data_IF_724575796548
#
_entry.id   IF_724575796548
#
_cell.length_a   1.000
_cell.length_b   1.000
_cell.length_c   1.000
_cell.angle_alpha   90.00
_cell.angle_beta   90.00
_cell.angle_gamma   90.00
#
_symmetry.space_group_name_H-M   'P 1'
#
loop_
_entity.id
_entity.type
_entity.pdbx_description
1 polymer ?
#
# COMPACT_ATOMS: atom_id res chain seq x y z
N UNK A 1 7.41 0.80 20.58
CA UNK A 1 6.05 0.44 19.29
C UNK A 1 6.64 0.36 18.41
N UNK A 2 7.89 1.50 17.76
CA UNK A 2 8.47 1.65 16.36
C UNK A 2 9.86 0.50 15.67
N UNK A 3 10.15 0.09 17.28
CA UNK A 3 11.17 -1.14 16.88
C UNK A 3 10.64 -2.78 16.47
N UNK A 4 9.20 -2.83 17.01
CA UNK A 4 8.74 -4.15 16.62
C UNK A 4 8.62 -4.15 14.96
N UNK A 5 7.85 -3.16 14.28
CA UNK A 5 7.33 -2.86 12.97
C UNK A 5 8.86 -3.01 12.01
N UNK A 6 9.77 -2.54 13.09
CA UNK A 6 10.77 -2.58 12.19
C UNK A 6 11.54 -3.64 12.47
N UNK A 7 11.77 -4.65 13.04
CA UNK A 7 12.34 -6.18 13.28
C UNK A 7 11.53 -6.85 12.56
N UNK A 8 10.04 -6.71 12.84
CA UNK A 8 9.10 -7.63 11.45
C UNK A 8 8.70 -7.50 10.25
N UNK A 9 9.55 -6.66 9.80
CA UNK A 9 9.23 -5.55 8.81
C UNK A 9 9.04 -6.76 7.52
N UNK A 10 10.00 -7.55 7.21
CA UNK A 10 10.19 -8.37 6.43
C UNK A 10 8.44 -9.49 6.30
N UNK A 11 8.51 -10.13 7.64
CA UNK A 11 6.77 -10.60 7.82
C UNK A 11 5.74 -9.85 7.51
N UNK A 12 5.58 -8.51 8.26
CA UNK A 12 4.75 -7.61 8.11
C UNK A 12 4.68 -7.22 6.30
N UNK A 13 5.46 -7.06 5.41
CA UNK A 13 5.83 -6.64 3.74
C UNK A 13 4.97 -8.37 3.40
N UNK A 14 5.85 -9.46 3.61
CA UNK A 14 5.36 -10.69 3.12
C UNK A 14 3.57 -10.81 2.96
N UNK A 15 3.29 -10.77 4.18
CA UNK A 15 1.78 -10.63 4.55
C UNK A 15 1.15 -9.79 3.46
N UNK A 16 1.66 -8.60 3.53
CA UNK A 16 0.87 -7.74 3.18
C UNK A 16 0.56 -7.66 1.24
N UNK A 17 1.67 -8.52 0.89
CA UNK A 17 2.40 -8.98 -0.28
C UNK A 17 1.19 -10.29 -0.65
N UNK A 18 0.90 -10.81 0.11
CA UNK A 18 0.00 -12.28 0.12
C UNK A 18 -1.31 -11.73 -0.01
N UNK A 19 -1.93 -11.01 0.78
CA UNK A 19 -3.19 -10.03 0.59
C UNK A 19 -3.41 -9.26 -0.28
N UNK A 20 -2.60 -8.44 -0.79
CA UNK A 20 -2.75 -7.85 -2.09
C UNK A 20 -2.35 -8.85 -3.35
N UNK A 21 -2.10 -9.83 -3.28
CA UNK A 21 -1.76 -11.02 -4.21
C UNK A 21 -3.45 -11.71 -4.37
N UNK A 22 -4.72 -11.70 -3.20
CA UNK A 22 -5.63 -11.86 -3.46
C UNK A 22 -6.70 -10.97 -4.09
N UNK A 23 -6.51 -9.60 -3.56
CA UNK A 23 -7.26 -8.78 -4.04
C UNK A 23 -7.05 -8.38 -5.29
N UNK A 24 -6.08 -8.74 -6.27
CA UNK A 24 -5.09 -8.95 -7.15
C UNK A 24 -5.83 -9.99 -8.11
N UNK A 25 -6.42 -11.51 -7.48
CA UNK A 25 -6.89 -12.07 -8.46
C UNK A 25 -8.23 -12.19 -8.45
N UNK A 26 -9.43 -11.39 -7.38
CA UNK A 26 -10.20 -10.82 -7.21
C UNK A 26 -10.47 -9.95 -7.99
N UNK A 27 -9.92 -9.08 -8.36
CA UNK A 27 -9.94 -7.60 -8.94
C UNK A 27 -9.94 -8.15 -10.46
N UNK A 28 -8.63 -8.91 -10.99
CA UNK A 28 -8.76 -9.63 -12.26
C UNK A 28 -10.04 -10.17 -12.68
N UNK A 29 -10.50 -11.17 -12.29
CA UNK A 29 -11.58 -12.16 -12.30
C UNK A 29 -12.75 -10.78 -12.35
N UNK A 30 -12.86 -9.91 -11.51
CA UNK A 30 -13.98 -9.53 -11.41
C UNK A 30 -13.87 -8.31 -11.94
N UNK A 31 -12.99 -8.03 -12.89
CA UNK A 31 -13.07 -6.75 -14.22
C UNK A 31 -13.10 -7.68 -15.48
N UNK A 32 -12.56 -9.02 -15.87
CA UNK A 32 -13.00 -9.70 -16.81
C UNK A 32 -14.13 -10.59 -16.98
N UNK A 33 -14.96 -10.68 -16.11
CA UNK A 33 -16.52 -11.42 -15.54
C UNK A 33 -17.14 -10.02 -15.77
N UNK A 34 -17.52 -9.56 -15.35
CA UNK A 34 -18.34 -8.19 -14.87
C UNK A 34 -19.04 -7.44 -16.09
N UNK A 35 -20.53 -7.44 -16.44
CA UNK A 35 -21.56 -7.54 -16.73
C UNK A 35 -21.82 -6.47 -16.04
N UNK A 36 -21.51 -5.12 -15.82
CA UNK A 36 -22.81 -4.64 -14.49
C UNK A 36 -23.30 -4.62 -13.67
N UNK A 37 -22.60 -5.16 -12.19
CA UNK A 37 -23.20 -5.09 -10.91
C UNK A 37 -22.21 -5.71 -9.90
N UNK A 38 -22.51 -4.83 -8.57
CA UNK A 38 -22.13 -5.23 -7.39
C UNK A 38 -22.91 -6.33 -6.97
N UNK A 39 -22.65 -7.46 -6.18
CA UNK A 39 -23.55 -8.39 -6.05
C UNK A 39 -23.02 -8.25 -4.33
N UNK A 40 -24.00 -7.39 -2.96
CA UNK A 40 -23.96 -6.93 -2.03
C UNK A 40 -23.31 -8.39 -0.97
N UNK A 41 -23.09 -9.57 -1.37
CA UNK A 41 -22.36 -10.51 -0.80
C UNK A 41 -21.13 -10.32 -1.04
N UNK A 42 -20.52 -10.30 -2.62
CA UNK A 42 -18.92 -9.79 -2.83
C UNK A 42 -18.25 -8.67 -2.69
N UNK A 43 -19.46 -7.69 -2.19
CA UNK A 43 -19.59 -6.53 -1.61
C UNK A 43 -18.60 -6.23 0.01
N UNK A 44 -19.37 -6.77 0.84
CA UNK A 44 -18.78 -7.01 2.02
C UNK A 44 -17.67 -7.66 1.96
N UNK A 45 -17.76 -8.79 1.49
CA UNK A 45 -16.46 -9.70 1.77
C UNK A 45 -15.05 -8.75 1.02
N UNK A 46 -15.17 -8.09 -0.23
CA UNK A 46 -14.36 -7.51 -0.79
C UNK A 46 -13.75 -6.21 0.40
N UNK A 47 -14.83 -5.48 1.15
CA UNK A 47 -14.60 -4.25 1.53
C UNK A 47 -13.61 -5.06 3.54
N UNK A 48 -13.77 -6.23 3.58
CA UNK A 48 -13.44 -7.06 4.71
C UNK A 48 -11.64 -6.80 4.71
N UNK A 49 -11.60 -7.72 3.32
CA UNK A 49 -10.44 -8.28 2.29
C UNK A 49 -9.23 -6.59 2.25
N UNK A 50 -10.20 -5.48 1.68
CA UNK A 50 -9.27 -4.37 1.52
C UNK A 50 -8.95 -3.51 2.48
N UNK A 51 -9.86 -3.46 3.46
CA UNK A 51 -9.54 -2.97 5.15
C UNK A 51 -8.22 -3.13 5.54
N UNK A 52 -8.08 -4.54 5.96
CA UNK A 52 -7.58 -5.59 5.89
C UNK A 52 -6.05 -5.42 5.43
N UNK A 53 -5.87 -5.28 3.83
CA UNK A 53 -4.86 -5.11 3.08
C UNK A 53 -4.06 -3.38 3.58
N UNK A 54 -5.16 -2.88 3.73
CA UNK A 54 -4.68 -0.97 3.38
C UNK A 54 -3.98 -0.95 5.45
N UNK A 55 -4.62 -2.24 5.93
CA UNK A 55 -4.08 -2.31 7.83
C UNK A 55 -2.79 -2.75 7.77
N UNK A 56 -2.46 -3.92 6.87
CA UNK A 56 -1.34 -4.79 6.89
C UNK A 56 -0.37 -3.71 6.04
N UNK A 57 -0.42 -2.98 4.93
CA UNK A 57 0.26 -1.84 4.21
C UNK A 57 0.67 -0.93 5.21
N UNK A 58 0.01 0.27 5.78
CA UNK A 58 -0.13 0.86 7.07
C UNK A 58 0.86 0.61 7.97
N UNK A 59 0.82 -0.94 8.53
CA UNK A 59 2.06 -1.52 9.52
C UNK A 59 3.34 -1.52 9.14
N UNK A 60 3.27 -1.54 7.88
CA UNK A 60 4.37 -2.17 6.61
C UNK A 60 5.11 -0.21 6.73
N UNK A 61 4.44 0.52 6.32
CA UNK A 61 4.42 2.29 5.99
C UNK A 61 5.32 2.32 7.40
N UNK A 62 4.42 1.89 8.78
CA UNK A 62 5.09 2.51 9.76
C UNK A 62 6.35 1.66 10.22
N UNK A 63 6.90 0.50 9.87
CA UNK A 63 7.70 -0.03 9.77
C UNK A 63 9.17 0.31 9.30
N UNK A 64 8.80 1.40 7.59
CA UNK A 64 9.53 1.46 7.05
C UNK A 64 10.28 3.11 7.60
N UNK A 65 9.15 4.05 7.86
CA UNK A 65 9.57 4.97 8.53
C UNK A 65 10.16 4.95 9.78
N UNK A 66 9.97 3.85 10.86
CA UNK A 66 10.46 3.82 11.79
C UNK A 66 12.07 3.19 11.47
N UNK A 67 12.24 3.02 10.10
CA UNK A 67 13.76 2.76 9.68
C UNK A 67 14.41 4.01 9.21
N UNK A 68 13.58 4.97 8.63
CA UNK A 68 14.18 6.37 8.11
C UNK A 68 14.45 7.40 9.14
N UNK A 69 13.49 7.28 10.23
CA UNK A 69 13.78 8.23 11.25
C UNK A 69 14.83 7.51 12.57
N UNK A 70 15.51 8.17 13.14
CA UNK A 70 16.43 8.01 14.05
C UNK A 70 16.08 8.42 15.22
N UNK A 71 14.95 9.49 15.15
CA UNK A 71 13.72 9.92 16.06
C UNK A 71 12.71 9.76 15.82
N UNK A 72 11.24 9.31 16.95
CA UNK A 72 9.88 9.30 16.73
C UNK A 72 9.18 10.64 16.50
N UNK A 73 9.19 11.31 15.12
CA UNK A 73 8.74 11.95 14.58
C UNK A 73 7.41 12.11 14.56
N UNK A 74 6.81 13.10 14.61
CA UNK A 74 5.38 13.33 15.03
C UNK A 74 4.66 13.05 13.47
N UNK A 75 5.85 13.25 12.57
CA UNK A 75 5.22 12.79 10.79
C UNK A 75 5.07 11.39 10.49
N UNK A 76 6.03 10.70 11.63
CA UNK A 76 5.77 9.57 11.62
C UNK A 76 4.23 8.77 11.91
N UNK A 77 3.74 9.76 12.88
CA UNK A 77 2.23 9.24 13.60
C UNK A 77 1.37 9.80 12.60
N UNK A 78 1.51 10.70 11.83
CA UNK A 78 0.50 11.37 10.89
C UNK A 78 0.15 10.30 9.81
N UNK A 79 1.38 9.56 8.81
CA UNK A 79 1.15 8.85 7.86
C UNK A 79 0.46 7.25 8.42
N UNK A 80 0.42 6.77 9.65
CA UNK A 80 0.35 5.68 10.73
C UNK A 80 -1.95 6.42 11.09
N UNK A 81 -1.58 6.91 11.06
CA UNK A 81 -3.20 7.69 11.55
C UNK A 81 -3.90 8.02 10.01
N UNK A 82 -3.14 8.42 9.03
CA UNK A 82 -4.02 8.15 8.02
C UNK A 82 -4.04 6.84 7.21
N UNK A 83 -3.39 5.71 7.43
CA UNK A 83 -3.29 4.55 7.04
C UNK A 83 -4.52 3.88 7.61
N UNK A 84 -4.29 4.21 8.95
CA UNK A 84 -5.78 3.49 9.88
C UNK A 84 -7.02 4.31 9.51
N UNK A 85 -6.77 5.76 9.17
CA UNK A 85 -8.05 6.15 8.50
C UNK A 85 -8.80 5.84 7.29
N UNK A 86 -7.51 5.38 6.28
CA UNK A 86 -7.97 4.87 5.19
C UNK A 86 -8.58 3.42 5.20
N UNK A 87 -7.88 2.69 6.41
CA UNK A 87 -8.28 1.07 6.21
C UNK A 87 -9.87 1.50 7.03
N UNK A 88 -10.05 2.25 8.11
CA UNK A 88 -11.54 2.07 8.75
C UNK A 88 -12.50 2.48 7.59
N UNK A 89 -12.21 3.77 6.49
CA UNK A 89 -13.14 4.18 5.77
C UNK A 89 -12.89 3.37 4.53
N UNK A 90 -12.14 2.35 4.25
CA UNK A 90 -12.46 1.20 3.02
C UNK A 90 -13.52 0.08 3.81
N UNK A 91 -13.29 -0.66 5.16
CA UNK A 91 -14.22 -1.06 5.58
C UNK A 91 -15.82 -0.75 5.95
N UNK A 92 -15.98 0.68 6.50
CA UNK A 92 -17.13 1.34 6.40
C UNK A 92 -17.85 2.02 4.95
N UNK A 93 -17.16 1.93 4.66
CA UNK A 93 -17.46 2.64 2.97
C UNK A 93 -16.41 2.16 1.68
N UNK A 94 -16.72 1.06 1.60
CA UNK A 94 -15.95 0.92 0.24
C UNK A 94 -15.54 1.74 -0.69
N UNK A 95 -17.26 1.98 -1.02
CA UNK A 95 -18.19 2.78 -2.45
C UNK A 95 -17.09 4.73 -2.03
N UNK A 96 -16.74 5.07 -0.99
CA UNK A 96 -16.07 6.69 -0.73
C UNK A 96 -14.74 5.82 -1.04
N UNK A 97 -14.46 5.69 -1.89
CA UNK A 97 -13.13 5.21 -3.09
C UNK A 97 -12.57 6.61 -2.84
N UNK A 98 -12.84 7.59 -3.31
CA UNK A 98 -11.98 8.87 -3.29
C UNK A 98 -11.25 9.02 -2.30
N UNK A 99 -12.59 9.07 -0.86
CA UNK A 99 -12.11 9.41 0.18
C UNK A 99 -10.77 8.33 0.32
N UNK A 100 -10.70 7.16 1.01
CA UNK A 100 -10.26 6.35 1.00
C UNK A 100 -8.62 5.63 0.64
N UNK A 101 -8.64 5.88 -0.84
CA UNK A 101 -8.06 5.80 -1.69
C UNK A 101 -7.05 7.17 -1.70
N UNK A 102 -7.29 8.46 -1.74
CA UNK A 102 -6.62 9.52 -1.68
C UNK A 102 -6.08 9.46 -0.07
N UNK A 103 -6.56 8.94 0.80
CA UNK A 103 -5.86 9.16 2.11
C UNK A 103 -4.54 7.97 2.23
N UNK A 104 -4.98 6.96 1.38
CA UNK A 104 -3.61 5.53 1.40
C UNK A 104 -2.88 5.90 0.19
N UNK A 105 -3.68 6.59 -0.99
CA UNK A 105 -2.15 7.12 -1.96
C UNK A 105 -1.42 8.08 -0.89
N UNK A 106 -1.74 8.85 -0.67
CA UNK A 106 -1.11 10.12 0.15
C UNK A 106 -0.23 9.43 1.48
N UNK A 107 -0.16 8.34 2.16
CA UNK A 107 -0.19 7.60 3.03
C UNK A 107 1.10 7.11 2.84
N UNK A 108 1.25 6.34 1.32
CA UNK A 108 2.14 5.30 0.38
C UNK A 108 3.14 6.53 0.03
N UNK A 109 2.98 7.69 -0.85
CA UNK A 109 3.58 8.41 -1.29
C UNK A 109 4.40 9.20 -0.33
N UNK A 110 3.96 9.48 0.41
CA UNK A 110 4.52 9.97 1.40
C UNK A 110 5.88 9.21 2.53
N UNK A 111 5.34 7.71 2.45
CA UNK A 111 6.50 7.13 2.95
C UNK A 111 7.07 6.55 2.01
N UNK A 112 7.11 6.61 0.72
CA UNK A 112 8.19 6.39 -0.39
C UNK A 112 9.25 7.51 -0.69
N UNK A 113 8.57 8.52 -0.76
CA UNK A 113 9.72 9.70 -0.87
C UNK A 113 10.32 9.70 0.52
N UNK A 114 9.91 9.61 1.46
CA UNK A 114 10.95 9.62 2.82
C UNK A 114 11.64 8.29 2.87
N UNK A 115 11.17 6.87 1.84
CA UNK A 115 12.34 5.77 2.40
C UNK A 115 13.58 5.88 1.65
N UNK A 116 13.90 7.23 1.17
CA UNK A 116 14.60 7.86 0.22
C UNK A 116 16.18 7.08 0.69
N UNK A 117 16.66 7.76 1.94
CA UNK A 117 17.41 7.75 2.83
C UNK A 117 17.52 6.35 3.50
N UNK A 118 16.68 4.98 3.28
CA UNK A 118 16.75 4.13 3.58
C UNK A 118 17.20 2.79 2.36
N UNK A 119 18.26 1.76 2.83
CA UNK A 119 18.46 0.76 1.68
C UNK A 119 17.43 -0.17 1.12
N UNK A 120 16.04 0.32 1.58
CA UNK A 120 14.90 -0.68 1.50
C UNK A 120 13.97 -0.83 -0.01
N UNK A 121 13.90 0.46 -0.35
CA UNK A 121 13.44 0.27 -1.65
C UNK A 121 14.28 0.81 -2.58
N UNK A 122 14.59 0.38 -4.19
CA UNK A 122 15.44 1.05 -5.22
C UNK A 122 14.68 2.13 -5.67
N UNK A 123 15.85 3.09 -6.49
CA UNK A 123 14.98 4.25 -6.79
C UNK A 123 13.54 3.78 -8.13
N UNK A 124 14.15 2.88 -8.68
CA UNK A 124 13.56 2.40 -9.95
C UNK A 124 12.07 1.98 -9.59
N UNK A 125 11.68 1.16 -8.19
CA UNK A 125 10.64 0.87 -7.55
C UNK A 125 9.93 2.21 -6.77
N UNK A 126 10.77 3.43 -6.37
CA UNK A 126 10.01 4.74 -5.82
C UNK A 126 9.42 5.27 -7.27
N UNK A 127 9.87 5.24 -7.95
CA UNK A 127 9.44 5.86 -9.52
C UNK A 127 8.63 5.10 -10.48
N UNK A 128 7.99 3.97 -10.20
CA UNK A 128 6.92 2.66 -10.65
C UNK A 128 6.12 2.96 -9.39
N UNK A 129 5.99 2.89 -7.89
CA UNK A 129 5.39 3.20 -6.76
C UNK A 129 4.70 4.26 -6.81
N UNK A 130 5.29 5.54 -7.61
CA UNK A 130 4.93 7.11 -7.55
C UNK A 130 4.25 7.14 -8.40
N UNK A 131 4.41 6.50 -9.89
CA UNK A 131 3.73 6.58 -11.21
C UNK A 131 2.37 5.73 -11.02
N UNK A 132 2.61 4.89 -10.51
CA UNK A 132 1.24 3.77 -10.38
C UNK A 132 0.38 4.49 -9.11
N UNK A 133 0.91 5.12 -8.29
CA UNK A 133 -0.23 5.88 -7.80
C UNK A 133 -0.61 7.04 -8.09
N UNK A 134 0.44 7.59 -8.99
CA UNK A 134 -0.61 8.80 -9.88
C UNK A 134 -1.60 8.89 -10.77
N UNK A 135 -1.34 7.24 -11.50
CA UNK A 135 -2.38 6.42 -12.52
C UNK A 135 -3.55 6.36 -11.28
N UNK A 136 -3.15 6.05 -10.18
CA UNK A 136 -4.52 5.59 -9.21
C UNK A 136 -5.10 6.65 -8.52
N UNK A 137 -4.38 8.25 -8.80
CA UNK A 137 -5.21 9.00 -8.09
C UNK A 137 -5.64 10.20 -9.30
N UNK A 138 -5.34 9.37 -10.09
CA UNK A 138 -5.90 10.45 -11.97
C UNK A 138 -7.31 9.08 -12.09
N UNK A 139 -7.60 8.46 -11.35
CA UNK A 139 -8.79 7.28 -11.81
C UNK A 139 -9.73 7.92 -10.90
N UNK A 140 -9.60 8.85 -9.25
CA UNK A 140 -10.13 9.20 -8.68
C UNK A 140 -11.03 10.37 -8.75
N UNK A 141 -11.28 11.27 -9.67
CA UNK A 141 -12.06 11.54 -10.28
C UNK A 141 -12.74 11.22 -11.32
N UNK A 142 -12.56 10.46 -12.19
CA UNK A 142 -13.23 9.91 -13.11
C UNK A 142 -14.20 8.67 -12.27
N UNK A 143 -13.73 7.78 -11.54
CA UNK A 143 -14.62 7.11 -10.75
C UNK A 143 -15.64 8.41 -9.77
N UNK A 144 -15.47 9.56 -9.51
CA UNK A 144 -16.34 10.27 -8.31
C UNK A 144 -17.25 10.46 -9.61
N UNK A 145 -17.04 10.75 -10.76
CA UNK A 145 -17.90 11.07 -12.01
C UNK A 145 -18.85 10.35 -12.65
N UNK A 146 -18.33 9.18 -12.68
CA UNK A 146 -19.32 8.04 -12.70
C UNK A 146 -20.17 7.57 -12.06
N UNK A 147 -19.61 7.85 -10.34
CA UNK A 147 -20.73 7.46 -9.49
C UNK A 147 -21.68 8.49 -9.36
N UNK A 148 -21.74 9.51 -10.27
CA UNK A 148 -23.15 10.41 -10.63
C UNK A 148 -23.80 10.29 -10.83
N UNK A 149 -23.24 9.48 -12.72
CA UNK A 149 -23.77 9.09 -13.46
C UNK A 149 -24.22 8.03 -13.85
N UNK A 150 -23.84 7.14 -13.03
CA UNK A 150 -25.13 5.77 -12.92
C UNK A 150 -24.43 5.03 -14.01
N UNK A 151 -22.97 5.39 -14.49
CA UNK A 151 -22.80 4.14 -15.76
C UNK A 151 -21.15 3.86 -15.51
N UNK A 152 -21.01 2.86 -15.85
CA UNK A 152 -19.83 1.78 -16.10
C UNK A 152 -19.21 1.98 -14.33
N UNK A 153 -19.33 2.28 -13.65
CA UNK A 153 -18.72 2.23 -12.33
C UNK A 153 -17.35 0.91 -11.58
N UNK A 154 -18.01 -0.07 -11.88
CA UNK A 154 -17.26 -1.26 -11.97
C UNK A 154 -15.79 -1.55 -12.73
N UNK A 155 -16.01 -0.94 -13.78
CA UNK A 155 -14.70 -1.73 -14.62
C UNK A 155 -13.76 -0.80 -14.31
N UNK A 156 -13.90 1.02 -14.23
CA UNK A 156 -13.42 1.85 -13.65
C UNK A 156 -12.35 1.17 -12.04
N UNK A 157 -13.40 0.95 -11.80
CA UNK A 157 -12.88 0.71 -10.11
C UNK A 157 -11.97 -0.49 -10.09
N UNK A 158 -12.34 -1.76 -10.49
CA UNK A 158 -11.46 -2.78 -10.65
C UNK A 158 -10.48 -3.02 -11.24
N UNK A 159 -10.11 -1.87 -12.88
CA UNK A 159 -9.01 -1.82 -12.95
C UNK A 159 -7.82 -0.61 -12.35
N UNK A 160 -8.57 -0.03 -11.42
CA UNK A 160 -7.89 0.79 -10.33
C UNK A 160 -7.18 -0.33 -9.13
N UNK A 161 -8.16 -0.94 -8.78
CA UNK A 161 -7.44 -2.32 -8.15
C UNK A 161 -6.62 -3.06 -8.54
N UNK A 162 -6.53 -3.35 -9.66
CA UNK A 162 -6.06 -4.18 -10.58
C UNK A 162 -4.38 -3.40 -10.69
N UNK A 163 -4.53 -1.95 -10.75
CA UNK A 163 -2.86 -1.32 -10.91
C UNK A 163 -2.38 -0.97 -9.58
N UNK A 164 -3.26 -0.64 -8.66
CA UNK A 164 -2.58 -0.63 -7.26
C UNK A 164 -2.02 -1.54 -7.02
N UNK A 165 -3.13 -2.91 -6.83
CA UNK A 165 -2.84 -4.41 -6.38
C UNK A 165 -1.18 -4.81 -6.75
N UNK A 166 -1.01 -4.55 -8.27
CA UNK A 166 0.78 -4.95 -8.67
C UNK A 166 1.64 -3.91 -8.47
N UNK A 167 1.10 -2.59 -8.31
CA UNK A 167 2.21 -1.78 -7.54
C UNK A 167 2.50 -1.88 -6.36
N UNK A 168 1.38 -2.62 -5.56
CA UNK A 168 1.58 -2.48 -3.80
C UNK A 168 2.20 -3.66 -3.77
N UNK A 169 2.17 -5.01 -4.54
CA UNK A 169 2.61 -6.31 -4.16
C UNK A 169 4.06 -6.07 -4.26
N UNK A 170 4.48 -5.18 -5.92
CA UNK A 170 5.51 -5.45 -6.02
C UNK A 170 6.87 -4.52 -5.15
N UNK A 171 6.39 -3.62 -4.81
CA UNK A 171 6.97 -2.72 -3.48
C UNK A 171 7.20 -3.15 -2.65
N UNK A 172 6.11 -4.23 -1.87
CA UNK A 172 6.38 -4.83 -0.73
C UNK A 172 7.16 -6.46 -0.86
N UNK A 173 7.07 -6.68 -2.61
CA UNK A 173 8.19 -7.84 -1.94
C UNK A 173 9.61 -7.49 -2.13
N UNK A 174 9.74 -6.30 -2.88
CA UNK A 174 11.07 -5.61 -2.51
C UNK A 174 11.48 -5.24 -1.07
N UNK A 175 10.51 -4.59 -0.94
CA UNK A 175 10.67 -4.57 0.81
C UNK A 175 11.19 -5.62 1.74
N UNK A 176 10.55 -6.49 1.83
CA UNK A 176 10.70 -7.61 1.86
C UNK A 176 12.13 -8.74 1.64
N UNK A 177 12.34 -8.16 0.78
CA UNK A 177 13.44 -8.92 -0.01
C UNK A 177 14.75 -8.58 1.39
N UNK A 178 14.63 -6.87 0.58
CA UNK A 178 15.84 -5.69 1.12
C UNK A 178 15.75 -5.94 2.77
N UNK A 179 14.68 -5.89 3.45
CA UNK A 179 14.44 -6.36 4.27
C UNK A 179 15.14 -7.41 5.52
N UNK A 180 15.34 -8.69 4.68
CA UNK A 180 16.16 -10.21 4.89
C UNK A 180 17.69 -9.89 4.67
N UNK A 181 18.30 -9.07 3.96
CA UNK A 181 19.25 -8.97 3.25
C UNK A 181 20.37 -8.39 4.79
N UNK A 182 21.33 -9.31 4.88
CA UNK A 182 22.40 -8.76 6.07
C UNK A 182 22.95 -7.21 5.99
N UNK A 183 23.10 -6.66 7.11
CA UNK A 183 23.34 -5.68 6.88
C UNK A 183 25.20 -5.56 6.97
N UNK A 184 25.46 -5.07 5.64
CA UNK A 184 27.06 -5.56 5.85
C UNK A 184 27.66 -5.19 7.21
N UNK A 185 28.82 -6.12 7.54
CA UNK A 185 29.76 -6.29 8.39
C UNK A 185 30.61 -5.33 8.10
N UNK A 186 30.51 -4.08 9.29
CA UNK A 186 31.34 -3.61 9.92
C UNK A 186 32.68 -4.08 9.38
N UNK A 187 33.59 -4.34 8.90
CA UNK A 187 34.99 -4.96 8.63
C UNK A 187 35.61 -3.84 9.39
N UNK A 188 35.69 -4.50 11.00
CA UNK A 188 36.55 -3.55 11.79
C UNK A 188 38.23 -4.04 10.96
N UNK A 189 38.80 -2.25 11.14
CA UNK A 189 39.90 -2.46 10.17
C UNK A 189 40.72 -2.76 11.56
N UNK A 190 41.78 -3.71 10.91
CA UNK A 190 43.08 -4.14 11.39
C UNK A 190 43.96 -3.40 12.19
N UNK A 191 43.38 -4.08 13.76
CA UNK A 191 44.59 -3.42 14.99
C UNK A 191 45.60 -3.13 14.50
N UNK A 192 46.86 -1.94 13.96
CA UNK A 192 47.57 -1.73 14.15
C UNK A 192 48.73 -2.58 14.98
N UNK A 193 49.61 -2.98 14.46
CA UNK A 193 50.47 -3.73 14.96
C UNK A 193 51.94 -3.02 15.38
#
# INVERSE_FOLDING_TARGET
MSLFFSRHLRLLSASAAAVWLIILGVSVFSFATSTLAFDDVAYYSASAVLGAAILCTTAVLLGVQARASIAADERVRGAGLLGIAAALLAVVFVFAIPGWATLFIWAVAATVIRSRDTSLTSPRMRVVVLAGLGVCALSIPVTAFLAVTGDVLGAALWGTLVVLSLVLLAWHVEVAMRAAAPSPSTSQPPAPV
#
